data_IF_017666329051
#
_entry.id   IF_017666329051
#
_cell.length_a   1.000
_cell.length_b   1.000
_cell.length_c   1.000
_cell.angle_alpha   90.00
_cell.angle_beta   90.00
_cell.angle_gamma   90.00
#
_symmetry.space_group_name_H-M   'P 1'
#
loop_
_entity.id
_entity.type
_entity.pdbx_description
1 polymer ?
#
# COMPACT_ATOMS: atom_id res chain seq x y z
N UNK A 1 5.04 23.62 -41.52
CA UNK A 1 5.51 22.87 -40.68
C UNK A 1 4.38 22.48 -39.27
N UNK A 2 4.34 21.47 -39.16
CA UNK A 2 3.09 21.50 -37.72
C UNK A 2 4.17 20.78 -37.12
N UNK A 3 4.84 21.41 -36.00
CA UNK A 3 5.58 20.45 -35.27
C UNK A 3 4.89 19.46 -34.01
N UNK A 4 4.67 18.59 -34.03
CA UNK A 4 4.18 17.57 -33.16
C UNK A 4 5.23 17.55 -32.32
N UNK A 5 5.45 18.43 -31.07
CA UNK A 5 6.40 18.25 -29.76
C UNK A 5 5.55 17.17 -29.09
N UNK A 6 6.37 15.69 -29.24
CA UNK A 6 6.48 14.24 -28.72
C UNK A 6 7.15 14.93 -27.62
N UNK A 7 6.29 15.10 -26.62
CA UNK A 7 6.37 14.83 -24.96
C UNK A 7 6.20 13.96 -24.29
N UNK A 8 7.64 13.04 -24.47
CA UNK A 8 7.39 11.62 -23.61
C UNK A 8 6.96 11.70 -22.44
N UNK A 9 5.59 11.17 -22.68
CA UNK A 9 4.82 10.53 -20.86
C UNK A 9 6.15 9.64 -20.38
N UNK A 10 6.49 9.72 -19.48
CA UNK A 10 7.64 9.10 -18.95
C UNK A 10 6.91 7.86 -18.37
N UNK A 11 6.26 6.90 -18.60
CA UNK A 11 5.38 5.54 -18.54
C UNK A 11 6.54 4.84 -17.10
N UNK A 12 6.29 5.57 -15.84
CA UNK A 12 6.66 5.10 -14.91
C UNK A 12 5.59 4.22 -14.60
N UNK A 13 5.94 2.79 -14.86
CA UNK A 13 4.57 2.12 -14.29
C UNK A 13 4.54 2.06 -12.92
N UNK A 14 3.53 3.07 -12.34
CA UNK A 14 2.54 3.07 -11.13
C UNK A 14 2.49 1.32 -10.48
N UNK A 15 3.10 0.96 -10.05
CA UNK A 15 3.22 0.21 -9.04
C UNK A 15 2.28 0.98 -8.02
N UNK A 16 0.56 0.91 -8.44
CA UNK A 16 -0.45 1.22 -7.07
C UNK A 16 0.07 0.54 -6.00
N UNK A 17 0.90 1.64 -5.30
CA UNK A 17 0.76 0.84 -3.80
C UNK A 17 -0.40 0.21 -3.44
N UNK A 18 -0.14 -0.53 -2.03
CA UNK A 18 -1.23 -1.08 -1.12
C UNK A 18 -1.13 -0.43 -0.20
N UNK A 19 -1.68 0.83 0.13
CA UNK A 19 -1.22 1.45 1.61
C UNK A 19 -2.94 1.50 2.09
N UNK A 20 -3.77 1.45 3.14
CA UNK A 20 -4.68 1.97 3.83
C UNK A 20 -4.32 2.80 5.16
N UNK A 21 -5.05 3.70 4.39
CA UNK A 21 -5.68 4.60 5.90
C UNK A 21 -7.60 4.49 5.90
N UNK A 22 -7.67 3.19 7.31
CA UNK A 22 -8.57 3.46 7.52
C UNK A 22 -9.03 3.24 9.30
N UNK A 23 -9.62 3.68 10.03
CA UNK A 23 -9.92 3.57 11.39
C UNK A 23 -9.44 4.31 12.03
N UNK A 24 -8.44 4.67 12.14
CA UNK A 24 -7.26 5.40 12.93
C UNK A 24 -7.35 6.52 12.38
N UNK A 25 -8.72 7.35 12.31
CA UNK A 25 -8.62 8.52 12.12
C UNK A 25 -8.28 9.97 12.85
N UNK A 26 -8.79 9.23 14.52
CA UNK A 26 -8.50 10.47 15.64
C UNK A 26 -7.39 10.66 15.93
N UNK A 27 -6.20 10.43 16.16
CA UNK A 27 -5.58 10.60 16.75
C UNK A 27 -3.42 10.30 16.16
N UNK A 28 -4.00 11.55 15.15
CA UNK A 28 -2.49 11.85 14.17
C UNK A 28 -1.89 12.82 14.73
N UNK A 29 -2.35 13.52 15.86
CA UNK A 29 -1.61 14.99 16.07
C UNK A 29 -1.33 14.86 17.49
N UNK A 30 -1.48 13.70 18.68
CA UNK A 30 -0.95 13.39 20.13
C UNK A 30 0.06 11.94 20.36
N UNK A 31 0.58 12.14 20.34
CA UNK A 31 1.79 10.90 20.12
C UNK A 31 1.44 10.19 21.22
N UNK A 32 0.54 8.81 20.78
CA UNK A 32 1.30 7.93 22.00
C UNK A 32 -0.53 6.46 22.28
N UNK A 33 -1.30 7.09 21.32
CA UNK A 33 -2.24 5.33 21.14
C UNK A 33 -3.15 5.06 20.06
N UNK A 34 -2.35 4.22 19.79
CA UNK A 34 -2.97 3.46 18.47
C UNK A 34 -3.81 2.27 19.08
N UNK A 35 -4.76 2.05 18.26
CA UNK A 35 -5.74 1.10 18.45
C UNK A 35 -5.21 -0.56 18.18
N UNK A 36 -5.29 -1.40 19.19
CA UNK A 36 -5.15 -2.53 19.13
C UNK A 36 -5.98 -3.31 18.49
N UNK A 37 -4.87 -4.26 17.23
CA UNK A 37 -5.60 -5.22 16.48
C UNK A 37 -5.65 -6.30 16.94
N UNK A 38 -7.04 -7.03 17.58
CA UNK A 38 -7.15 -8.13 17.82
C UNK A 38 -7.26 -9.01 16.80
N UNK A 39 -6.01 -9.98 17.12
CA UNK A 39 -6.19 -11.37 16.34
C UNK A 39 -6.58 -12.52 16.21
N UNK A 40 -7.55 -12.26 17.62
CA UNK A 40 -8.60 -13.43 18.24
C UNK A 40 -8.82 -13.67 19.55
N UNK A 41 -9.31 -14.32 19.96
CA UNK A 41 -10.61 -14.10 21.37
C UNK A 41 -9.72 -14.07 22.34
N UNK A 42 -8.12 -13.99 22.29
CA UNK A 42 -7.46 -14.10 23.41
C UNK A 42 -6.39 -13.64 23.12
N UNK A 43 -5.79 -13.10 21.92
CA UNK A 43 -5.13 -12.26 21.37
C UNK A 43 -5.08 -10.94 20.87
N UNK A 44 -4.04 -9.96 21.00
CA UNK A 44 -3.79 -8.78 20.08
C UNK A 44 -2.47 -8.46 19.67
N UNK A 45 -2.15 -7.26 18.77
CA UNK A 45 -1.19 -7.50 18.20
C UNK A 45 -1.44 -5.41 18.56
N UNK A 46 -0.23 -4.75 19.27
CA UNK A 46 -0.10 -3.20 19.28
C UNK A 46 0.69 -3.32 17.71
N UNK A 47 0.11 -2.00 16.69
CA UNK A 47 0.85 -1.82 15.55
C UNK A 47 2.04 -0.82 15.86
N UNK A 48 2.77 -0.35 14.97
CA UNK A 48 3.82 0.56 15.29
C UNK A 48 5.35 0.15 14.80
N UNK A 49 5.68 0.05 13.23
CA UNK A 49 7.07 -0.24 13.15
C UNK A 49 7.31 -1.77 13.44
N UNK A 50 5.80 -2.64 13.15
CA UNK A 50 6.32 -4.13 13.11
C UNK A 50 5.41 -4.21 11.79
N UNK A 51 5.35 -5.86 11.64
CA UNK A 51 4.85 -6.98 10.38
C UNK A 51 4.36 -8.27 11.20
N UNK A 52 2.90 -7.73 11.18
CA UNK A 52 2.47 -9.45 11.03
C UNK A 52 1.49 -10.12 10.29
N UNK A 53 2.18 -11.28 9.98
CA UNK A 53 1.16 -11.79 8.81
C UNK A 53 1.28 -11.68 7.45
N UNK A 54 2.61 -11.17 7.00
CA UNK A 54 2.89 -10.38 5.70
C UNK A 54 2.02 -8.73 5.75
N UNK A 55 1.68 -8.12 6.46
CA UNK A 55 0.98 -6.85 6.76
C UNK A 55 1.77 -5.62 7.81
N UNK A 56 2.68 -5.10 7.23
CA UNK A 56 3.50 -4.08 7.72
C UNK A 56 2.12 -2.45 8.21
N UNK A 57 2.70 -2.50 9.62
CA UNK A 57 2.20 -1.40 10.11
C UNK A 57 3.20 -0.30 10.72
N UNK A 58 2.97 0.61 9.39
CA UNK A 58 3.71 1.55 9.88
C UNK A 58 3.59 2.92 11.08
N UNK A 59 3.70 4.06 10.94
CA UNK A 59 2.93 5.28 11.91
C UNK A 59 1.83 5.35 11.85
N UNK A 60 0.96 5.45 12.96
CA UNK A 60 -0.42 5.49 13.33
C UNK A 60 -1.01 5.69 12.09
N UNK A 61 -1.94 4.65 11.83
CA UNK A 61 -2.53 4.62 10.83
C UNK A 61 -2.31 4.50 9.32
N UNK A 62 -1.26 3.93 9.20
CA UNK A 62 -0.79 3.55 7.90
C UNK A 62 -0.20 2.03 8.19
N UNK A 63 -0.40 1.45 7.27
CA UNK A 63 -0.59 -0.22 6.80
C UNK A 63 -0.57 -0.30 5.66
N UNK A 64 0.74 -1.43 4.99
CA UNK A 64 0.69 -1.96 3.85
C UNK A 64 0.99 -3.45 3.68
N UNK A 65 1.16 -4.45 2.38
CA UNK A 65 1.95 -5.62 2.62
C UNK A 65 3.41 -5.02 2.91
N UNK A 66 4.46 -6.39 3.79
CA UNK A 66 5.01 -6.10 4.13
C UNK A 66 6.66 -5.68 3.18
N UNK A 67 6.10 -6.53 1.83
CA UNK A 67 6.55 -7.09 0.59
C UNK A 67 6.73 -5.35 -0.23
N UNK A 68 5.72 -4.48 0.67
CA UNK A 68 6.22 -2.85 0.03
C UNK A 68 6.67 -2.26 0.74
N UNK A 69 7.23 -2.27 2.12
CA UNK A 69 7.49 -1.23 3.16
C UNK A 69 8.77 -0.86 2.84
N UNK A 70 9.22 0.42 2.91
CA UNK A 70 10.42 1.04 2.36
C UNK A 70 11.07 1.65 3.17
N UNK A 71 12.65 1.64 3.10
CA UNK A 71 13.65 2.07 4.34
C UNK A 71 13.55 3.32 3.99
N UNK A 72 13.49 4.58 5.31
CA UNK A 72 13.88 6.06 5.20
C UNK A 72 15.15 6.78 5.30
N UNK A 73 15.56 7.16 4.90
CA UNK A 73 16.91 7.90 4.80
C UNK A 73 16.39 8.88 4.71
N UNK A 74 17.79 9.88 5.59
CA UNK A 74 17.64 11.14 5.78
C UNK A 74 18.42 11.82 4.88
N UNK A 75 18.65 13.31 5.02
CA UNK A 75 19.37 14.00 4.10
C UNK A 75 20.52 13.56 3.52
N UNK A 76 21.28 12.75 4.30
CA UNK A 76 22.96 12.30 4.19
C UNK A 76 22.73 10.97 3.11
N UNK A 77 21.27 10.74 2.69
CA UNK A 77 21.28 9.14 2.66
C UNK A 77 21.55 8.04 3.78
N UNK A 78 21.62 8.07 5.04
CA UNK A 78 21.95 7.29 6.26
C UNK A 78 20.45 6.70 6.55
N UNK A 79 20.27 5.88 7.17
CA UNK A 79 19.35 5.69 7.90
C UNK A 79 18.74 6.74 8.75
N UNK A 80 17.19 7.09 8.78
CA UNK A 80 16.46 7.89 9.62
C UNK A 80 16.41 7.33 11.02
N UNK A 81 17.58 7.01 11.60
CA UNK A 81 16.95 6.83 12.94
C UNK A 81 16.98 7.68 14.23
N UNK A 82 16.59 8.80 13.65
CA UNK A 82 16.57 10.19 14.26
C UNK A 82 15.00 9.80 15.46
N UNK A 83 15.61 9.54 16.54
CA UNK A 83 14.59 9.80 17.95
C UNK A 83 13.15 9.04 17.93
N UNK A 84 12.99 8.49 17.05
CA UNK A 84 11.75 7.46 16.87
C UNK A 84 11.56 6.11 16.73
N UNK A 85 12.53 5.61 16.13
CA UNK A 85 12.73 4.42 15.65
C UNK A 85 12.28 3.90 14.78
N UNK A 86 11.70 4.77 13.80
CA UNK A 86 10.95 3.96 12.87
C UNK A 86 11.50 3.88 11.52
N UNK A 87 12.70 2.59 11.14
CA UNK A 87 13.36 3.06 9.69
C UNK A 87 12.21 2.28 8.44
N UNK A 88 11.41 1.68 8.74
CA UNK A 88 10.38 1.57 7.70
C UNK A 88 9.29 2.31 7.37
N UNK A 89 8.10 2.82 6.27
CA UNK A 89 7.43 3.25 6.43
C UNK A 89 6.41 2.23 4.99
N UNK A 90 5.01 2.60 4.88
CA UNK A 90 4.60 2.42 3.81
C UNK A 90 4.68 3.62 2.52
N UNK A 91 4.79 3.57 1.28
CA UNK A 91 5.41 3.91 0.17
C UNK A 91 4.52 5.20 -0.15
N UNK A 92 3.04 5.05 0.37
CA UNK A 92 2.36 5.91 -0.18
C UNK A 92 2.30 7.53 1.90
N UNK A 93 2.61 7.29 2.33
CA UNK A 93 3.00 7.68 3.28
C UNK A 93 3.53 9.15 3.28
N UNK A 94 3.52 10.35 3.53
CA UNK A 94 4.23 11.47 3.27
C UNK A 94 5.15 11.59 3.92
N UNK A 95 6.50 11.98 2.93
CA UNK A 95 7.50 12.11 3.69
C UNK A 95 7.96 13.37 4.49
N UNK A 96 8.77 13.21 5.52
CA UNK A 96 9.22 15.44 5.97
C UNK A 96 9.82 15.64 4.87
N UNK A 97 10.47 16.83 4.90
CA UNK A 97 11.36 17.56 4.12
C UNK A 97 12.64 16.96 4.68
N UNK A 98 13.26 16.66 3.70
CA UNK A 98 14.98 15.98 3.65
C UNK A 98 14.93 14.46 3.49
N UNK A 99 14.11 13.91 3.97
CA UNK A 99 13.37 12.53 3.97
C UNK A 99 13.49 11.88 2.50
N UNK A 100 13.83 10.99 1.80
CA UNK A 100 13.86 10.17 0.63
C UNK A 100 14.05 8.20 1.71
N UNK A 101 13.24 7.89 0.19
CA UNK A 101 12.89 6.34 0.35
C UNK A 101 13.53 5.13 -0.49
N UNK A 102 14.30 4.48 -0.22
CA UNK A 102 14.55 3.70 -0.98
C UNK A 102 13.81 1.95 -0.57
N UNK A 103 14.11 1.16 -1.95
CA UNK A 103 13.73 -0.57 -1.34
C UNK A 103 14.57 -1.32 -0.06
N UNK A 104 14.09 -2.14 0.59
CA UNK A 104 14.81 -2.97 1.50
C UNK A 104 15.87 -3.59 0.39
N UNK A 105 17.29 -3.85 1.65
CA UNK A 105 18.17 -4.49 0.63
C UNK A 105 18.34 -5.36 2.04
N UNK A 106 19.47 -6.55 1.19
CA UNK A 106 20.38 -7.42 2.16
C UNK A 106 19.43 -7.70 3.10
N UNK A 107 18.48 -8.39 2.82
CA UNK A 107 17.15 -9.49 3.78
C UNK A 107 16.78 -8.06 5.34
N UNK A 108 16.77 -6.74 4.91
CA UNK A 108 16.55 -5.62 5.74
C UNK A 108 14.64 -6.06 5.80
N UNK A 109 14.21 -5.90 6.34
CA UNK A 109 12.39 -6.22 6.65
C UNK A 109 12.01 -5.50 8.36
N UNK A 110 10.55 -5.10 8.52
CA UNK A 110 10.43 -4.89 9.33
C UNK A 110 10.38 -5.79 10.63
N UNK A 111 10.63 -5.84 12.05
CA UNK A 111 10.39 -6.36 12.82
C UNK A 111 9.18 -7.18 12.93
N UNK A 112 8.94 -8.18 13.80
CA UNK A 112 7.84 -8.82 13.64
C UNK A 112 7.27 -8.28 14.89
N UNK A 113 5.85 -8.27 14.94
CA UNK A 113 5.02 -7.18 15.97
C UNK A 113 4.90 -8.43 17.23
N UNK A 114 4.85 -7.63 18.65
CA UNK A 114 4.56 -8.29 19.84
C UNK A 114 2.99 -9.13 19.97
N UNK A 115 2.86 -10.12 20.22
CA UNK A 115 1.52 -10.72 20.48
C UNK A 115 1.26 -10.78 21.69
N UNK A 116 0.51 -9.73 22.42
CA UNK A 116 -0.19 -10.41 23.53
C UNK A 116 -0.91 -11.16 23.62
N UNK A 117 -1.36 -11.22 25.12
CA UNK A 117 -2.74 -12.12 25.62
C UNK A 117 -3.56 -11.09 26.47
N UNK A 118 -4.46 -11.36 25.78
CA UNK A 118 -5.83 -10.23 26.59
C UNK A 118 -6.30 -11.20 27.65
N UNK A 119 -6.26 -10.31 28.87
CA UNK A 119 -6.29 -11.08 30.21
C UNK A 119 -7.10 -10.12 30.90
N UNK A 120 -7.50 -9.23 30.76
CA UNK A 120 -9.10 -8.45 31.34
C UNK A 120 -9.82 -8.09 29.83
N UNK A 121 -11.03 -8.00 29.83
CA UNK A 121 -11.71 -7.55 28.76
C UNK A 121 -11.67 -6.12 29.34
N UNK A 122 -11.71 -5.27 29.39
CA UNK A 122 -10.81 -3.83 29.78
C UNK A 122 -10.30 -3.09 28.69
N UNK A 123 -10.15 -2.16 28.56
CA UNK A 123 -9.58 -1.93 27.12
C UNK A 123 -8.24 -1.94 27.34
N UNK A 124 -7.83 -2.98 25.80
CA UNK A 124 -6.67 -2.72 25.85
C UNK A 124 -5.71 -1.36 25.18
N UNK A 125 -4.19 -0.76 25.37
CA UNK A 125 -4.35 -0.02 24.82
C UNK A 125 -2.75 0.19 24.28
N UNK A 126 -2.37 0.44 23.03
CA UNK A 126 -0.67 0.51 22.34
C UNK A 126 -0.15 1.46 22.16
N UNK A 127 0.81 1.21 22.93
CA UNK A 127 2.38 2.71 22.63
C UNK A 127 3.28 2.01 22.21
N UNK A 128 3.69 3.01 20.85
CA UNK A 128 5.10 2.17 20.21
C UNK A 128 5.23 0.60 20.26
N UNK A 129 4.38 -0.64 19.39
CA UNK A 129 3.89 -1.81 19.74
C UNK A 129 3.86 -2.56 20.84
N UNK A 130 3.70 -1.51 22.36
CA UNK A 130 3.65 -2.17 23.20
C UNK A 130 2.73 -2.46 23.97
N UNK A 131 2.19 -2.85 24.90
CA UNK A 131 0.89 -2.84 25.67
C UNK A 131 0.80 -1.55 26.52
N UNK A 132 0.14 -0.82 26.42
CA UNK A 132 -0.50 0.88 27.32
C UNK A 132 -1.60 0.99 28.31
N UNK A 133 -1.95 1.90 28.73
CA UNK A 133 -2.87 2.48 29.41
C UNK A 133 -4.35 2.66 28.61
N UNK A 134 -5.24 1.97 28.63
CA UNK A 134 -6.24 2.14 28.01
C UNK A 134 -6.93 2.64 26.40
N UNK A 135 -7.07 1.94 25.96
CA UNK A 135 -7.80 2.31 24.14
C UNK A 135 -9.52 2.10 24.52
N UNK A 136 -10.19 2.95 23.94
CA UNK A 136 -11.71 2.78 23.76
C UNK A 136 -11.79 1.91 22.36
N UNK A 137 -11.07 1.43 21.80
CA UNK A 137 -11.30 0.61 20.46
C UNK A 137 -10.67 -0.26 20.05
N UNK A 138 -11.00 -1.06 19.39
CA UNK A 138 -9.92 -2.29 19.24
C UNK A 138 -10.57 -2.72 17.68
N UNK A 139 -9.82 -2.79 16.75
CA UNK A 139 -9.80 -3.53 15.49
C UNK A 139 -9.48 -4.83 15.24
N UNK A 140 -10.46 -5.42 14.72
CA UNK A 140 -10.57 -6.92 14.24
C UNK A 140 -9.23 -7.33 13.04
N UNK A 141 -8.54 -8.06 13.10
CA UNK A 141 -7.73 -8.59 12.03
C UNK A 141 -8.09 -8.60 10.79
N UNK A 142 -9.22 -9.30 11.18
CA UNK A 142 -10.05 -9.82 10.04
C UNK A 142 -10.79 -8.64 8.60
N UNK A 143 -10.58 -7.33 9.33
CA UNK A 143 -11.16 -6.14 8.61
C UNK A 143 -10.06 -5.84 7.89
N UNK A 144 -8.90 -5.85 8.25
CA UNK A 144 -8.22 -4.96 8.09
C UNK A 144 -7.25 -6.19 6.54
N UNK A 145 -7.45 -7.48 7.20
CA UNK A 145 -7.33 -8.48 5.97
C UNK A 145 -8.12 -8.50 4.77
N UNK A 146 -9.37 -7.92 5.16
CA UNK A 146 -10.35 -8.13 4.13
C UNK A 146 -10.35 -6.38 2.69
N UNK A 147 -10.07 -5.48 3.63
CA UNK A 147 -9.32 -4.19 2.96
C UNK A 147 -8.47 -4.52 2.61
N UNK A 148 -7.59 -5.12 2.91
CA UNK A 148 -5.96 -5.24 2.00
C UNK A 148 -6.25 -6.21 0.75
N UNK A 149 -7.38 -7.22 0.98
CA UNK A 149 -7.63 -8.55 0.18
C UNK A 149 -8.65 -7.17 -1.25
N UNK A 150 -9.60 -6.50 -0.70
CA UNK A 150 -10.36 -5.73 -1.75
C UNK A 150 -9.48 -4.34 -2.77
N UNK A 151 -8.34 -4.50 -1.75
CA UNK A 151 -7.39 -2.92 -2.45
C UNK A 151 -6.59 -3.93 -3.42
N UNK A 152 -6.25 -5.05 -3.47
CA UNK A 152 -5.17 -6.31 -4.16
C UNK A 152 -6.31 -6.41 -5.51
N UNK A 153 -7.35 -6.80 -5.09
CA UNK A 153 -8.43 -7.37 -6.05
C UNK A 153 -9.01 -5.96 -7.22
N UNK A 154 -9.13 -4.87 -6.52
CA UNK A 154 -8.97 -3.32 -7.31
C UNK A 154 -7.88 -3.53 -8.27
N UNK A 155 -6.84 -3.47 -7.54
CA UNK A 155 -5.62 -2.94 -8.26
C UNK A 155 -5.18 -4.28 -9.48
N UNK A 156 -5.03 -5.45 -9.33
CA UNK A 156 -5.86 -6.47 -10.21
C UNK A 156 -6.36 -6.12 -11.39
N UNK A 157 -7.41 -5.78 -11.23
CA UNK A 157 -8.82 -5.63 -12.25
C UNK A 157 -8.16 -4.10 -12.90
N UNK A 158 -7.65 -3.02 -11.88
CA UNK A 158 -7.25 -2.01 -12.81
C UNK A 158 -5.77 -2.02 -13.54
N UNK A 159 -4.61 -3.10 -12.98
CA UNK A 159 -3.05 -3.45 -14.23
C UNK A 159 -3.74 -3.90 -15.56
N UNK A 160 -4.54 -5.04 -15.22
CA UNK A 160 -4.84 -5.93 -16.18
C UNK A 160 -6.23 -4.60 -16.98
N UNK A 161 -6.76 -4.04 -16.69
CA UNK A 161 -7.40 -2.73 -17.90
C UNK A 161 -6.39 -2.16 -18.14
N UNK A 162 -5.31 -1.55 -17.68
CA UNK A 162 -4.43 -0.64 -17.79
C UNK A 162 -3.46 -1.38 -19.20
N UNK A 163 -3.14 -2.87 -18.91
CA UNK A 163 -2.32 -3.52 -20.21
C UNK A 163 -3.06 -3.91 -21.24
N UNK A 164 -4.24 -4.67 -21.24
CA UNK A 164 -4.81 -4.60 -21.86
C UNK A 164 -5.26 -3.23 -22.89
N UNK A 165 -5.91 -1.93 -22.45
CA UNK A 165 -5.82 -1.21 -22.95
C UNK A 165 -4.77 -0.56 -23.76
N UNK A 166 -3.83 -0.88 -23.21
CA UNK A 166 -2.65 -0.65 -23.91
C UNK A 166 -2.51 -1.58 -25.33
N UNK A 167 -2.33 -2.83 -25.41
CA UNK A 167 -3.02 -3.78 -26.13
C UNK A 167 -3.77 -3.29 -27.11
N UNK A 168 -4.91 -3.36 -26.90
CA UNK A 168 -5.98 -2.88 -27.65
C UNK A 168 -5.85 -1.54 -28.65
N UNK A 169 -5.52 -0.52 -27.52
CA UNK A 169 -4.68 0.79 -28.32
C UNK A 169 -3.55 0.49 -29.47
N UNK A 170 -2.85 -0.49 -29.55
CA UNK A 170 -1.90 -0.88 -30.34
C UNK A 170 -2.22 -1.38 -31.59
N UNK A 171 -3.56 -2.59 -30.96
CA UNK A 171 -4.56 -3.35 -32.18
C UNK A 171 -4.90 -1.72 -33.14
N UNK A 172 -5.78 -1.16 -32.78
CA UNK A 172 -6.47 -0.28 -33.03
C UNK A 172 -5.15 0.86 -33.75
N UNK A 173 -4.18 1.00 -33.42
CA UNK A 173 -3.04 2.06 -33.92
C UNK A 173 -2.39 1.00 -35.00
N UNK A 174 -2.24 -0.36 -35.28
CA UNK A 174 -2.19 -0.77 -36.67
C UNK A 174 -3.20 -1.13 -37.29
N UNK A 175 -4.55 -1.36 -36.97
CA UNK A 175 -5.51 -1.79 -38.04
C UNK A 175 -5.80 -0.26 -38.47
N UNK A 176 -6.17 0.70 -38.22
CA UNK A 176 -6.16 2.17 -38.63
C UNK A 176 -5.36 2.74 -39.90
N UNK A 177 -3.96 1.59 -39.74
CA UNK A 177 -3.00 1.58 -41.38
C UNK A 177 -3.97 1.88 -42.44
N UNK A 178 -4.68 0.45 -42.49
CA UNK A 178 -5.17 -0.19 -43.52
C UNK A 178 -6.92 0.05 -43.74
N UNK A 179 -7.43 -0.42 -42.40
CA UNK A 179 -9.09 -0.31 -42.04
C UNK A 179 -9.38 0.90 -41.82
N UNK A 180 -10.66 0.77 -41.93
CA UNK A 180 -11.79 1.90 -41.79
C UNK A 180 -12.21 1.91 -40.15
N UNK A 181 -12.37 3.27 -39.58
CA UNK A 181 -11.81 3.64 -38.14
C UNK A 181 -13.17 2.81 -37.37
N UNK A 182 -14.22 2.43 -37.93
CA UNK A 182 -15.11 2.19 -36.97
C UNK A 182 -14.97 0.48 -36.96
N UNK A 183 -14.60 -0.47 -37.61
CA UNK A 183 -14.02 -2.00 -37.75
C UNK A 183 -12.94 -1.65 -37.25
N UNK A 184 -11.74 -0.69 -37.05
CA UNK A 184 -10.70 -0.81 -35.99
C UNK A 184 -11.63 -0.58 -34.69
N UNK A 185 -12.12 0.26 -34.11
CA UNK A 185 -12.99 0.36 -33.15
C UNK A 185 -13.69 -0.76 -32.60
N UNK A 186 -14.11 -1.75 -33.08
CA UNK A 186 -14.76 -3.02 -32.77
C UNK A 186 -14.03 -3.86 -32.56
N UNK A 187 -12.74 -3.69 -33.48
CA UNK A 187 -11.41 -5.37 -33.67
C UNK A 187 -11.26 -4.96 -31.84
N UNK A 188 -10.75 -3.38 -31.66
CA UNK A 188 -9.91 -3.50 -30.46
C UNK A 188 -10.75 -3.17 -29.40
N UNK A 189 -12.14 -2.88 -29.17
CA UNK A 189 -13.12 -3.64 -28.08
C UNK A 189 -13.19 -4.79 -27.53
N UNK A 190 -12.95 -5.43 -28.70
CA UNK A 190 -13.57 -7.28 -28.73
C UNK A 190 -12.08 -7.25 -28.18
N UNK A 191 -10.70 -7.35 -28.54
CA UNK A 191 -9.61 -7.54 -28.11
C UNK A 191 -9.37 -6.99 -26.61
N UNK A 192 -9.56 -6.11 -25.85
CA UNK A 192 -9.59 -5.64 -24.95
C UNK A 192 -10.73 -6.23 -23.66
N UNK A 193 -11.86 -7.33 -24.39
CA UNK A 193 -12.78 -7.83 -23.54
C UNK A 193 -11.96 -8.77 -23.45
N UNK A 194 -11.49 -9.99 -24.56
CA UNK A 194 -10.80 -11.21 -24.88
C UNK A 194 -9.64 -11.41 -23.61
N UNK A 195 -8.85 -9.76 -23.52
CA UNK A 195 -7.84 -9.53 -22.71
C UNK A 195 -8.06 -9.55 -21.05
N UNK A 196 -9.55 -9.22 -20.87
CA UNK A 196 -9.32 -8.64 -19.67
C UNK A 196 -10.11 -10.51 -19.39
N UNK A 197 -10.89 -11.32 -20.07
CA UNK A 197 -11.28 -12.26 -19.46
C UNK A 197 -10.17 -13.54 -19.58
N UNK A 198 -9.31 -13.41 -19.85
CA UNK A 198 -8.12 -14.31 -19.30
C UNK A 198 -6.92 -14.22 -18.71
N UNK A 199 -6.97 -13.04 -18.15
CA UNK A 199 -6.60 -13.01 -16.19
C UNK A 199 -7.09 -13.26 -15.43
#
# INVERSE_FOLDING_TARGET
MLSLSLLLSAAAGVNALVGGTPVLENNADLGGHQEPIQISDTQFICPGDCAFQGVFFGRPGHFCPEAEAVVRLDEDGKLDDERYGTVFQCPEERLADGITTRKPYNREKPSGCYVGKIRNPNPISCSSNREGKSAEKTVKWSDIAKELKSKTEKRRTQGGRNKCGKAAQEVYSQCTKTGESQECEEESKAFMESCLSAE
#
